data_IF_430246597856
#
_entry.id   IF_430246597856
#
_cell.length_a   1.000
_cell.length_b   1.000
_cell.length_c   1.000
_cell.angle_alpha   90.00
_cell.angle_beta   90.00
_cell.angle_gamma   90.00
#
_symmetry.space_group_name_H-M   'P 1'
#
loop_
_entity.id
_entity.type
_entity.pdbx_description
1 polymer ?
#
# COMPACT_ATOMS: atom_id res chain seq x y z
N UNK A 1 -2.60 -4.94 -20.29
CA UNK A 1 -2.90 -6.35 -19.58
C UNK A 1 -1.38 -6.56 -18.69
N UNK A 2 -1.18 -6.78 -17.68
CA UNK A 2 -0.32 -7.26 -16.66
C UNK A 2 -0.51 -8.45 -16.49
N UNK A 3 0.66 -9.33 -16.99
CA UNK A 3 0.73 -11.00 -16.82
C UNK A 3 0.67 -11.24 -15.38
N UNK A 4 -0.23 -11.81 -14.78
CA UNK A 4 -0.32 -12.64 -13.83
C UNK A 4 1.00 -13.21 -13.28
N UNK A 5 1.95 -13.15 -12.30
CA UNK A 5 2.90 -13.66 -12.31
C UNK A 5 2.64 -14.87 -11.72
N UNK A 6 3.70 -15.67 -12.24
CA UNK A 6 3.47 -17.40 -11.99
C UNK A 6 3.28 -17.79 -10.49
N UNK A 7 3.66 -17.22 -9.83
CA UNK A 7 3.48 -17.44 -8.18
C UNK A 7 1.53 -17.28 -7.43
N UNK A 8 0.78 -16.58 -8.33
CA UNK A 8 -0.17 -15.92 -7.50
C UNK A 8 -0.02 -15.43 -6.60
N UNK A 9 0.86 -14.45 -6.23
CA UNK A 9 0.53 -13.61 -4.92
C UNK A 9 0.71 -12.29 -5.16
N UNK A 10 0.26 -11.40 -4.24
CA UNK A 10 0.36 -9.83 -4.12
C UNK A 10 1.79 -9.49 -4.05
N UNK A 11 2.59 -8.41 -4.41
CA UNK A 11 3.82 -7.61 -4.22
C UNK A 11 4.67 -7.65 -3.07
N UNK A 12 5.13 -8.61 -2.25
CA UNK A 12 5.72 -8.57 -1.36
C UNK A 12 6.82 -7.34 -0.98
N UNK A 13 6.50 -6.06 -0.33
CA UNK A 13 6.84 -5.18 -0.15
C UNK A 13 8.17 -5.33 0.45
N UNK A 14 8.72 -6.06 0.99
CA UNK A 14 10.05 -5.85 1.44
C UNK A 14 11.46 -6.60 0.88
N UNK A 15 12.12 -6.41 0.86
CA UNK A 15 13.60 -7.05 0.44
C UNK A 15 14.99 -6.04 1.10
N UNK A 16 15.20 -6.55 2.16
CA UNK A 16 16.71 -6.05 2.45
C UNK A 16 16.98 -6.60 4.10
N UNK A 17 17.71 -6.71 4.51
CA UNK A 17 18.12 -6.57 6.14
C UNK A 17 19.25 -5.18 6.69
N UNK A 18 17.69 -4.78 7.35
CA UNK A 18 18.24 -3.54 7.37
C UNK A 18 16.82 -2.67 8.61
N UNK A 19 17.34 -1.36 9.37
CA UNK A 19 16.62 -0.75 10.06
C UNK A 19 15.91 0.11 9.03
N UNK A 20 16.09 0.15 7.47
CA UNK A 20 15.45 1.51 6.92
C UNK A 20 13.98 0.74 6.54
N UNK A 21 12.92 1.40 6.30
CA UNK A 21 11.52 0.79 5.57
C UNK A 21 12.40 0.84 4.17
N UNK A 22 12.56 -0.36 3.69
CA UNK A 22 12.62 -0.46 2.33
C UNK A 22 11.39 0.26 1.37
N UNK A 23 12.07 0.62 0.60
CA UNK A 23 10.70 1.60 -0.17
C UNK A 23 9.71 0.40 -1.01
N UNK A 24 8.36 0.61 -0.57
CA UNK A 24 7.08 -0.67 -0.12
C UNK A 24 7.29 -1.00 -1.54
N UNK A 25 7.10 0.05 -2.49
CA UNK A 25 7.04 -0.11 -4.18
C UNK A 25 7.89 -0.39 -4.74
N UNK A 26 9.04 -0.82 -4.41
CA UNK A 26 10.24 -0.88 -4.92
C UNK A 26 10.88 -2.59 -6.06
N UNK A 27 9.72 -3.42 -5.45
CA UNK A 27 9.70 -5.06 -6.28
C UNK A 27 8.80 -4.34 -7.38
N UNK A 28 8.03 -3.22 -7.48
CA UNK A 28 7.21 -2.45 -9.07
C UNK A 28 8.01 -1.73 -9.81
N UNK A 29 9.47 -1.36 -9.33
CA UNK A 29 10.13 -1.14 -10.52
C UNK A 29 10.56 -2.03 -12.11
N UNK A 30 10.48 -2.97 -12.22
CA UNK A 30 10.79 -3.33 -13.56
C UNK A 30 8.73 -3.15 -14.13
N UNK A 31 8.11 -3.00 -13.64
CA UNK A 31 6.78 -2.83 -14.35
C UNK A 31 6.57 -0.78 -14.52
N UNK A 32 7.30 -0.64 -13.88
CA UNK A 32 7.15 1.25 -13.55
C UNK A 32 8.24 1.87 -14.27
N UNK A 33 7.34 2.87 -15.12
CA UNK A 33 8.31 3.22 -16.63
C UNK A 33 9.21 4.69 -15.62
N UNK A 34 9.21 5.04 -14.54
CA UNK A 34 9.53 6.09 -13.82
C UNK A 34 9.69 6.33 -12.36
N UNK A 35 10.55 7.01 -11.62
CA UNK A 35 10.65 6.92 -9.97
C UNK A 35 9.67 8.33 -9.81
N UNK A 36 9.45 9.24 -10.73
CA UNK A 36 8.55 10.20 -10.85
C UNK A 36 7.22 9.70 -10.20
N UNK A 37 6.48 8.70 -11.06
CA UNK A 37 5.30 7.88 -10.68
C UNK A 37 4.72 7.51 -9.52
N UNK A 38 5.84 7.70 -8.53
CA UNK A 38 5.60 7.25 -7.02
C UNK A 38 5.35 8.41 -5.95
N UNK A 39 5.22 9.65 -7.09
CA UNK A 39 5.32 10.69 -6.32
C UNK A 39 3.86 11.54 -6.95
N UNK A 40 2.78 11.56 -5.92
CA UNK A 40 1.84 12.35 -6.01
C UNK A 40 2.22 13.47 -6.74
N UNK A 41 1.88 14.75 -7.69
CA UNK A 41 1.86 15.85 -8.41
C UNK A 41 1.34 17.02 -7.08
N UNK A 42 0.51 16.73 -6.81
CA UNK A 42 -0.38 17.17 -5.96
C UNK A 42 -0.57 17.26 -3.87
N UNK A 43 1.09 16.35 -3.53
CA UNK A 43 1.05 16.07 -2.50
C UNK A 43 2.43 16.67 -2.13
N UNK A 44 2.15 16.76 -0.56
CA UNK A 44 3.74 17.63 0.17
C UNK A 44 4.12 15.95 0.81
N UNK A 45 5.64 15.79 0.86
CA UNK A 45 6.47 14.98 1.23
C UNK A 45 6.57 14.83 2.47
N UNK A 46 5.61 13.81 3.27
CA UNK A 46 5.44 13.87 4.43
C UNK A 46 6.82 12.87 4.64
N UNK A 47 7.12 11.84 3.97
CA UNK A 47 8.39 10.25 4.43
C UNK A 47 9.46 10.79 3.38
N UNK A 48 10.35 10.00 3.42
CA UNK A 48 11.55 10.01 2.92
C UNK A 48 11.84 8.01 2.74
N UNK A 49 11.72 7.31 2.04
CA UNK A 49 11.85 6.09 2.24
C UNK A 49 13.35 5.52 1.03
N UNK A 50 13.89 4.39 1.45
CA UNK A 50 15.42 4.44 0.96
C UNK A 50 14.78 3.24 -0.39
N UNK A 51 15.10 3.27 -1.36
CA UNK A 51 15.38 2.06 -2.29
C UNK A 51 16.00 1.20 -1.93
N UNK A 52 16.22 0.21 -2.84
CA UNK A 52 17.41 -1.15 -3.05
C UNK A 52 18.66 -0.77 -3.04
N UNK A 53 19.25 0.65 -3.55
CA UNK A 53 20.24 0.82 -3.33
C UNK A 53 20.55 1.51 -2.28
N UNK A 54 19.76 1.86 -1.29
CA UNK A 54 20.01 2.48 0.18
C UNK A 54 19.79 4.22 -0.31
N UNK A 55 19.22 4.44 -1.41
CA UNK A 55 18.89 5.77 -1.86
C UNK A 55 17.81 6.80 -1.40
N UNK A 56 17.94 7.80 -0.91
CA UNK A 56 16.50 8.34 -0.42
C UNK A 56 15.45 8.55 -1.33
N UNK A 57 14.79 7.93 -1.48
CA UNK A 57 13.36 8.29 -2.55
C UNK A 57 12.52 8.97 -1.62
N UNK A 58 11.60 10.17 -2.46
CA UNK A 58 10.13 10.83 -2.19
C UNK A 58 9.32 9.46 -2.45
N UNK A 59 8.47 9.24 -1.61
CA UNK A 59 6.83 8.50 -2.17
C UNK A 59 5.81 9.53 -1.74
N UNK A 60 4.84 9.02 -2.23
CA UNK A 60 3.06 9.84 -1.88
C UNK A 60 2.06 8.38 -1.88
N UNK A 61 2.96 7.46 -2.11
CA UNK A 61 2.03 6.12 -1.64
C UNK A 61 2.30 5.15 -0.98
N UNK A 62 1.18 4.31 -0.26
CA UNK A 62 1.42 3.25 0.99
C UNK A 62 0.93 2.34 0.39
N UNK A 63 1.49 1.05 0.75
CA UNK A 63 1.17 -0.32 0.97
C UNK A 63 0.35 -1.27 1.96
N UNK A 64 -0.91 -1.64 2.04
CA UNK A 64 -1.58 -2.45 2.74
C UNK A 64 -0.62 -3.70 3.40
N UNK A 65 -0.23 -3.75 4.54
CA UNK A 65 0.91 -4.46 5.18
C UNK A 65 -0.17 -6.31 5.62
N UNK A 66 -0.99 -6.22 5.65
CA UNK A 66 -2.10 -6.79 5.85
C UNK A 66 -2.04 -8.10 4.38
N UNK A 67 -1.66 -7.45 3.44
CA UNK A 67 -1.41 -7.97 2.12
C UNK A 67 -0.40 -7.98 1.80
N UNK A 68 0.31 -7.05 1.70
CA UNK A 68 1.46 -7.28 1.28
C UNK A 68 3.09 -7.49 1.83
N UNK A 69 2.95 -8.15 3.37
CA UNK A 69 3.72 -8.15 4.41
C UNK A 69 3.73 -6.58 5.05
N UNK A 70 4.12 -6.97 6.40
CA UNK A 70 4.65 -6.01 7.71
C UNK A 70 5.76 -5.09 7.30
N UNK A 71 6.47 -4.07 7.86
CA UNK A 71 7.63 -3.88 8.08
C UNK A 71 8.38 -5.36 8.79
N UNK A 72 9.73 -5.81 8.37
CA UNK A 72 10.48 -7.01 9.14
C UNK A 72 10.02 -8.06 9.13
N UNK A 73 9.30 -8.34 7.48
CA UNK A 73 8.65 -9.43 7.01
C UNK A 73 8.80 -9.72 5.77
N UNK A 74 9.62 -10.47 5.34
CA UNK A 74 9.61 -10.96 4.15
C UNK A 74 8.73 -12.30 3.27
N UNK A 75 8.05 -12.28 2.72
CA UNK A 75 7.53 -13.30 2.26
C UNK A 75 6.34 -13.92 2.74
N UNK A 76 5.63 -12.90 3.47
CA UNK A 76 4.47 -12.90 4.12
C UNK A 76 3.14 -12.04 2.84
N UNK A 77 3.71 -11.74 2.19
CA UNK A 77 2.80 -11.51 0.87
C UNK A 77 1.23 -12.11 1.19
N UNK A 78 0.34 -12.25 0.71
CA UNK A 78 -0.99 -12.91 0.76
C UNK A 78 -1.16 -13.99 -0.62
N UNK A 79 -1.42 -14.53 -0.81
CA UNK A 79 -1.53 -15.36 -2.30
C UNK A 79 -3.09 -14.87 -2.55
N UNK A 80 -3.51 -14.64 -3.96
CA UNK A 80 -4.68 -13.95 -4.45
C UNK A 80 -5.78 -14.54 -3.91
N UNK A 81 -5.87 -16.30 -3.67
CA UNK A 81 -6.83 -16.55 -3.08
C UNK A 81 -6.94 -16.17 -1.30
N UNK A 82 -6.04 -15.78 -0.99
CA UNK A 82 -6.16 -15.85 0.55
C UNK A 82 -6.96 -14.39 0.69
N UNK A 83 -7.38 -13.92 -0.24
CA UNK A 83 -8.12 -12.48 0.35
C UNK A 83 -9.50 -12.65 -0.55
N UNK A 84 -10.42 -12.99 0.81
CA UNK A 84 -11.64 -13.51 0.06
C UNK A 84 -12.73 -11.90 -0.20
N UNK A 85 -12.55 -11.48 -0.24
CA UNK A 85 -13.48 -9.78 -0.88
C UNK A 85 -12.22 -8.51 -1.28
N UNK A 86 -11.94 -8.80 -2.58
CA UNK A 86 -10.97 -8.36 -3.65
C UNK A 86 -11.68 -7.08 -3.91
N UNK A 87 -12.60 -6.93 -4.18
CA UNK A 87 -12.92 -5.72 -4.88
C UNK A 87 -13.90 -4.44 -3.79
N UNK A 88 -13.08 -4.74 -2.51
CA UNK A 88 -13.23 -4.15 -0.87
C UNK A 88 -12.13 -4.10 0.04
N UNK A 89 -10.85 -4.85 -0.57
CA UNK A 89 -9.82 -4.69 0.16
C UNK A 89 -8.72 -4.06 -0.32
N UNK A 90 -8.24 -3.34 0.42
CA UNK A 90 -7.35 -2.71 0.06
C UNK A 90 -5.72 -3.14 -0.40
N UNK A 91 -5.09 -2.54 -1.23
CA UNK A 91 -3.65 -2.53 -1.28
C UNK A 91 -2.74 -1.80 -1.40
N UNK A 92 -3.25 -0.73 -1.99
CA UNK A 92 -2.61 0.50 -2.45
C UNK A 92 -3.42 2.13 -1.65
N UNK A 93 -2.79 2.95 -1.72
CA UNK A 93 -3.73 3.46 -1.34
C UNK A 93 -2.53 5.21 -1.51
N UNK A 94 -3.21 6.43 -1.32
CA UNK A 94 -2.16 7.65 -1.43
C UNK A 94 -1.62 7.52 -0.15
N UNK A 95 -0.83 7.86 0.34
CA UNK A 95 0.04 7.53 1.63
C UNK A 95 0.99 8.35 2.30
N UNK A 96 0.99 8.92 3.51
CA UNK A 96 1.95 9.84 4.00
C UNK A 96 3.25 8.87 4.81
N UNK A 97 3.21 7.55 4.08
CA UNK A 97 4.18 6.49 4.53
C UNK A 97 3.93 5.16 3.71
N UNK A 98 5.10 4.86 3.82
CA UNK A 98 5.25 2.86 2.73
C UNK A 98 4.32 2.31 3.19
N UNK A 99 4.46 1.78 4.51
CA UNK A 99 3.23 0.79 4.56
C UNK A 99 2.70 1.00 5.42
N UNK A 100 1.21 0.84 5.45
CA UNK A 100 0.18 0.80 6.93
C UNK A 100 -0.15 -0.32 6.80
N UNK A 101 -0.06 -0.93 8.18
CA UNK A 101 -1.03 -2.04 8.88
C UNK A 101 -2.23 -1.46 9.06
N UNK A 102 -3.06 -1.36 9.03
CA UNK A 102 -4.44 -0.34 9.37
C UNK A 102 -4.43 0.35 10.60
N UNK A 103 -4.10 1.77 9.93
CA UNK A 103 -4.06 2.46 10.86
C UNK A 103 -4.80 3.34 11.59
N UNK A 104 -6.25 2.38 11.47
CA UNK A 104 -7.55 2.69 12.05
C UNK A 104 -7.57 1.75 13.30
N UNK A 105 -7.01 0.17 13.17
CA UNK A 105 -7.21 -1.10 13.85
C UNK A 105 -6.05 -0.90 15.38
N UNK A 106 -5.00 -0.54 15.20
CA UNK A 106 -3.63 0.08 15.83
C UNK A 106 -3.66 1.26 16.86
N UNK A 107 -4.04 1.84 15.93
CA UNK A 107 -3.80 3.39 16.50
C UNK A 107 -4.69 4.55 16.97
N UNK A 108 -5.96 3.87 16.62
CA UNK A 108 -7.12 4.95 16.38
C UNK A 108 -6.81 6.67 16.04
N UNK A 109 -6.48 7.33 15.45
CA UNK A 109 -5.96 8.42 15.48
C UNK A 109 -4.90 8.64 13.96
N UNK A 110 -4.60 7.80 12.92
CA UNK A 110 -3.52 8.11 11.95
C UNK A 110 -3.55 6.94 10.63
N UNK A 111 -4.90 7.15 10.26
CA UNK A 111 -5.02 6.75 8.69
C UNK A 111 -3.72 7.01 8.26
N UNK A 112 -2.79 6.66 7.37
CA UNK A 112 -1.67 6.90 7.04
C UNK A 112 -2.41 7.39 5.43
N UNK A 113 -3.37 7.32 5.32
CA UNK A 113 -3.96 7.84 4.13
C UNK A 113 -4.16 9.08 4.17
N UNK A 114 -3.81 9.88 2.70
CA UNK A 114 -3.59 11.67 2.86
C UNK A 114 -4.83 12.00 1.80
N UNK A 115 -5.04 12.65 2.31
CA UNK A 115 -6.60 13.64 2.19
C UNK A 115 -6.21 14.56 0.99
N UNK A 116 -5.03 14.24 0.28
CA UNK A 116 -4.47 15.56 -0.49
C UNK A 116 -5.59 16.08 -1.80
N UNK A 117 -6.39 14.70 -2.05
CA UNK A 117 -7.53 15.54 -3.14
C UNK A 117 -8.83 16.19 -2.68
N UNK A 118 -9.16 17.10 -2.40
CA UNK A 118 -10.24 16.99 -2.01
C UNK A 118 -10.90 16.51 -1.04
N UNK A 119 -10.52 16.58 0.43
CA UNK A 119 -10.85 15.54 1.40
C UNK A 119 -11.02 14.30 1.02
N UNK A 120 -10.27 13.65 0.35
CA UNK A 120 -9.86 12.48 -0.67
C UNK A 120 -8.79 11.89 -0.49
N UNK A 121 -8.79 10.82 -1.49
CA UNK A 121 -7.77 9.93 -1.51
C UNK A 121 -8.31 8.99 -2.53
N UNK A 122 -7.37 8.72 -3.38
CA UNK A 122 -6.96 7.62 -4.52
C UNK A 122 -6.72 6.26 -4.02
N UNK A 123 -7.56 5.16 -4.07
CA UNK A 123 -7.83 3.60 -3.41
C UNK A 123 -7.08 2.65 -4.57
N UNK A 124 -7.13 1.74 -4.21
CA UNK A 124 -6.24 0.33 -5.27
C UNK A 124 -6.84 -0.64 -4.93
N UNK A 125 -7.15 -1.96 -5.19
CA UNK A 125 -7.92 -2.54 -4.21
C UNK A 125 -7.23 -3.79 -4.51
N UNK A 126 -6.92 -4.72 -4.38
CA UNK A 126 -6.76 -6.28 -4.66
C UNK A 126 -7.48 -6.91 -5.54
N UNK A 127 -8.55 -6.76 -6.37
CA UNK A 127 -8.82 -7.00 -7.70
C UNK A 127 -8.25 -6.13 -8.84
N UNK A 128 -7.78 -5.37 -8.47
CA UNK A 128 -6.75 -4.09 -9.57
C UNK A 128 -7.38 -3.41 -9.73
N UNK A 129 -8.71 -2.77 -8.99
CA UNK A 129 -9.49 -1.40 -9.63
C UNK A 129 -9.22 -0.64 -8.89
N UNK A 130 -8.98 0.69 -9.25
CA UNK A 130 -8.40 1.77 -8.64
C UNK A 130 -10.20 2.69 -8.53
N UNK A 131 -9.80 3.44 -7.05
CA UNK A 131 -11.44 4.32 -6.72
C UNK A 131 -11.01 5.52 -5.88
N UNK A 132 -11.15 6.43 -6.35
CA UNK A 132 -11.61 7.88 -5.70
C UNK A 132 -12.52 7.59 -4.31
N UNK A 133 -12.01 7.83 -2.97
CA UNK A 133 -12.65 8.22 -1.44
C UNK A 133 -12.49 9.81 -1.16
N UNK A 134 -13.68 9.95 -1.09
CA UNK A 134 -13.95 11.18 0.02
C UNK A 134 -13.64 10.82 1.31
N UNK A 135 -12.87 11.45 2.58
CA UNK A 135 -12.02 10.69 3.60
C UNK A 135 -13.27 10.01 5.08
N UNK A 136 -14.54 10.56 4.63
CA UNK A 136 -15.98 10.49 5.21
C UNK A 136 -16.45 8.45 4.83
N UNK A 137 -15.63 8.12 3.75
CA UNK A 137 -15.68 6.80 3.09
C UNK A 137 -14.89 5.56 3.60
N UNK A 138 -13.66 6.40 4.06
CA UNK A 138 -12.63 5.48 4.30
C UNK A 138 -12.91 4.21 5.15
N UNK A 139 -13.68 4.63 6.07
CA UNK A 139 -14.03 3.44 7.20
C UNK A 139 -14.61 2.36 6.50
N UNK A 140 -15.25 2.08 5.43
CA UNK A 140 -15.89 1.13 4.35
C UNK A 140 -15.00 0.20 3.57
N UNK A 141 -13.76 1.04 3.62
CA UNK A 141 -12.69 -0.30 3.05
C UNK A 141 -12.63 -1.50 3.89
N UNK A 142 -11.87 -2.45 3.63
CA UNK A 142 -11.74 -3.28 3.67
C UNK A 142 -10.13 -3.60 3.95
N UNK A 143 -9.20 -3.40 5.30
CA UNK A 143 -7.91 -3.57 5.70
C UNK A 143 -7.47 -4.77 5.82
N UNK A 144 -7.87 -5.86 6.77
CA UNK A 144 -7.71 -6.58 7.20
C UNK A 144 -8.34 -7.97 5.86
N UNK A 145 -7.56 -8.58 5.05
CA UNK A 145 -8.37 -9.92 4.02
C UNK A 145 -9.01 -10.39 4.81
N UNK A 146 -9.22 -11.02 6.20
CA UNK A 146 -9.68 -11.96 6.55
C UNK A 146 -11.10 -11.68 6.79
N UNK A 147 -11.95 -12.06 6.62
CA UNK A 147 -13.50 -11.70 6.43
C UNK A 147 -13.96 -11.64 7.89
N UNK A 148 -13.45 -12.45 8.88
CA UNK A 148 -13.73 -12.31 10.27
C UNK A 148 -13.54 -10.65 11.04
N UNK A 149 -12.48 -10.03 10.12
CA UNK A 149 -12.43 -8.73 11.20
C UNK A 149 -13.68 -7.94 10.63
N UNK A 150 -13.86 -6.95 11.46
CA UNK A 150 -15.17 -6.07 10.99
C UNK A 150 -14.44 -5.22 10.15
N UNK A 151 -15.42 -4.53 9.12
CA UNK A 151 -14.65 -3.13 8.60
C UNK A 151 -13.58 -2.48 9.33
N UNK A 152 -12.98 -1.65 9.35
CA UNK A 152 -12.18 -0.85 9.88
C UNK A 152 -12.47 0.94 8.85
#
# INVERSE_FOLDING_TARGET
QYAQDYDETYPDVWSGPGWYPPFCLGKLEPYIKSWPMYVCPSGFYNFNALDLTGTNRRLSYGANAHVVGGYGTVGQAKSMAAVIEPAITLIFFEGNWCDATSAYEYYGTQLRTADRHHDGANFIYCDGHAKWQHKNNWGKNRWNPDPNTPLG
#
